data_IF_960106462636
#
_entry.id   IF_960106462636
#
_cell.length_a   1.000
_cell.length_b   1.000
_cell.length_c   1.000
_cell.angle_alpha   90.00
_cell.angle_beta   90.00
_cell.angle_gamma   90.00
#
_symmetry.space_group_name_H-M   'P 1'
#
loop_
_entity.id
_entity.type
_entity.pdbx_description
1 polymer ?
#
# COMPACT_ATOMS: atom_id res chain seq x y z
N UNK A 1 36.01 36.33 -37.27
CA UNK A 1 36.67 36.19 -35.75
C UNK A 1 35.86 36.37 -34.84
N UNK A 2 36.13 35.25 -33.82
CA UNK A 2 34.92 34.59 -33.10
C UNK A 2 35.32 35.79 -31.42
N UNK A 3 34.42 36.81 -31.47
CA UNK A 3 34.67 37.59 -30.47
C UNK A 3 33.74 36.49 -29.03
N UNK A 4 34.96 35.76 -28.62
CA UNK A 4 34.67 35.34 -27.34
C UNK A 4 34.99 36.43 -26.12
N UNK A 5 33.69 36.87 -25.65
CA UNK A 5 33.43 37.52 -24.88
C UNK A 5 34.20 36.66 -23.45
N UNK A 6 35.43 37.42 -22.81
CA UNK A 6 35.95 37.25 -22.22
C UNK A 6 34.68 37.54 -21.10
N UNK A 7 34.23 36.24 -19.90
CA UNK A 7 33.90 36.10 -19.13
C UNK A 7 34.93 36.50 -18.11
N UNK A 8 34.56 37.85 -17.21
CA UNK A 8 35.82 37.94 -16.06
C UNK A 8 35.41 37.16 -15.38
N UNK A 9 36.25 36.55 -14.76
CA UNK A 9 36.67 35.75 -13.57
C UNK A 9 35.11 35.93 -12.28
N UNK A 10 34.92 37.38 -11.91
CA UNK A 10 33.81 37.49 -10.77
C UNK A 10 32.07 37.37 -11.19
N UNK A 11 32.28 37.02 -12.66
CA UNK A 11 31.39 36.63 -13.53
C UNK A 11 30.87 34.82 -13.11
N UNK A 12 32.35 34.19 -13.52
CA UNK A 12 32.78 32.86 -13.61
C UNK A 12 32.03 32.29 -11.69
N UNK A 13 32.77 33.02 -11.00
CA UNK A 13 32.01 33.16 -9.74
C UNK A 13 30.90 33.24 -9.46
N UNK A 14 30.32 34.17 -9.45
CA UNK A 14 28.68 34.73 -9.25
C UNK A 14 27.67 33.76 -10.05
N UNK A 15 28.26 32.80 -11.44
CA UNK A 15 27.14 31.75 -11.41
C UNK A 15 27.68 30.32 -10.82
N UNK A 16 28.88 30.31 -10.29
CA UNK A 16 29.31 29.36 -9.38
C UNK A 16 28.74 29.38 -8.37
N UNK A 17 28.68 30.45 -7.41
CA UNK A 17 27.91 30.17 -6.22
C UNK A 17 26.13 30.50 -6.56
N UNK A 18 25.69 30.21 -7.51
CA UNK A 18 24.20 30.39 -8.08
C UNK A 18 23.81 28.66 -8.16
N UNK A 19 24.63 27.98 -8.98
CA UNK A 19 24.77 26.96 -8.94
C UNK A 19 24.84 26.12 -7.87
N UNK A 20 25.49 26.70 -7.17
CA UNK A 20 25.74 26.46 -5.33
C UNK A 20 24.67 25.95 -4.68
N UNK A 21 24.25 27.25 -4.62
CA UNK A 21 22.74 27.56 -3.92
C UNK A 21 21.65 26.96 -4.32
N UNK A 22 21.50 26.90 -5.55
CA UNK A 22 20.47 26.12 -6.16
C UNK A 22 20.29 24.45 -5.67
N UNK A 23 22.03 24.24 -6.26
CA UNK A 23 22.02 22.50 -6.04
C UNK A 23 22.03 22.58 -4.04
N UNK A 24 22.07 23.32 -3.76
CA UNK A 24 21.93 23.24 -2.25
C UNK A 24 20.11 23.52 -1.96
N UNK A 25 19.48 24.10 -2.32
CA UNK A 25 18.13 24.37 -2.38
C UNK A 25 17.48 23.15 -2.95
N UNK A 26 17.86 22.16 -3.81
CA UNK A 26 17.25 21.50 -4.55
C UNK A 26 17.51 19.97 -4.39
N UNK A 27 18.62 19.80 -3.25
CA UNK A 27 19.54 18.48 -2.89
C UNK A 27 19.59 18.43 -1.33
N UNK A 28 19.12 19.74 -0.40
CA UNK A 28 18.69 19.44 0.48
C UNK A 28 17.23 18.45 0.71
N UNK A 29 17.44 17.93 2.51
CA UNK A 29 16.16 16.78 2.72
C UNK A 29 15.01 17.69 3.07
N UNK A 30 15.22 19.20 2.81
CA UNK A 30 14.04 19.82 3.37
C UNK A 30 13.61 20.65 1.72
N UNK A 31 14.20 20.38 0.52
CA UNK A 31 13.86 21.02 -0.26
C UNK A 31 12.42 20.59 -1.03
N UNK A 32 11.70 21.35 -2.18
CA UNK A 32 10.46 21.22 -2.53
C UNK A 32 10.08 19.86 -2.83
N UNK A 33 11.06 19.22 -3.33
CA UNK A 33 10.65 17.68 -3.36
C UNK A 33 9.97 16.44 -2.01
N UNK A 34 10.54 17.33 -0.52
CA UNK A 34 9.96 16.52 0.13
C UNK A 34 8.66 16.85 0.51
N UNK A 35 8.24 17.95 0.53
CA UNK A 35 6.46 18.30 0.18
C UNK A 35 5.76 18.19 -0.34
N UNK A 36 5.75 17.21 -1.52
CA UNK A 36 5.04 16.69 -2.46
C UNK A 36 5.61 15.00 -2.30
N UNK A 37 6.26 14.48 -1.78
CA UNK A 37 6.26 13.36 -0.81
C UNK A 37 5.47 12.71 0.46
N UNK A 38 5.82 14.28 1.27
CA UNK A 38 4.66 14.33 2.32
C UNK A 38 3.11 14.16 1.90
N UNK A 39 2.99 15.22 1.38
CA UNK A 39 1.62 14.80 0.78
C UNK A 39 1.08 13.80 0.51
N UNK A 40 2.17 13.07 -0.65
CA UNK A 40 1.59 11.39 -1.16
C UNK A 40 1.81 10.43 -0.50
N UNK A 41 2.39 10.33 0.87
CA UNK A 41 2.89 9.68 2.13
C UNK A 41 1.32 9.94 2.69
N UNK A 42 1.27 11.17 2.99
CA UNK A 42 -0.33 11.30 4.10
C UNK A 42 -1.39 10.69 3.19
N UNK A 43 -1.71 10.77 2.06
CA UNK A 43 -2.57 10.14 1.71
C UNK A 43 -2.86 8.96 1.54
N UNK A 44 -1.88 8.05 1.32
CA UNK A 44 -1.25 7.01 1.43
C UNK A 44 -1.77 6.31 2.68
N UNK A 45 -1.10 7.09 3.64
CA UNK A 45 -1.39 6.34 4.78
C UNK A 45 -2.76 6.63 5.00
N UNK A 46 -3.77 7.24 5.02
CA UNK A 46 -5.14 7.99 5.58
C UNK A 46 -5.66 6.41 4.73
N UNK A 47 -5.26 6.44 3.61
CA UNK A 47 -6.40 5.15 2.80
C UNK A 47 -5.82 3.63 3.24
N UNK A 48 -4.73 3.79 3.89
CA UNK A 48 -4.27 2.03 4.58
C UNK A 48 -5.26 2.43 6.43
N UNK A 49 -5.15 3.63 6.84
CA UNK A 49 -6.16 3.57 7.46
C UNK A 49 -7.75 3.39 7.87
N UNK A 50 -8.31 4.03 6.88
CA UNK A 50 -9.74 3.78 6.45
C UNK A 50 -9.81 1.96 5.73
N UNK A 51 -8.59 1.84 5.53
CA UNK A 51 -9.05 0.22 4.78
C UNK A 51 -8.52 -0.73 6.01
N UNK A 52 -7.83 -0.62 7.02
CA UNK A 52 -7.81 -1.38 8.11
C UNK A 52 -8.96 -1.75 9.26
N UNK A 53 -9.46 0.08 9.30
CA UNK A 53 -10.42 -0.10 9.64
C UNK A 53 -11.66 -0.32 9.60
N UNK A 54 -12.05 -0.58 8.12
CA UNK A 54 -12.90 -1.34 7.57
C UNK A 54 -12.46 -2.95 7.59
N UNK A 55 -11.79 -3.19 7.56
CA UNK A 55 -11.22 -4.63 7.93
C UNK A 55 -11.52 -4.64 9.44
N UNK A 56 -11.53 -4.21 10.34
CA UNK A 56 -11.49 -4.34 11.71
C UNK A 56 -13.27 -4.56 12.13
N UNK A 57 -13.96 -3.66 11.10
CA UNK A 57 -15.08 -3.72 11.67
C UNK A 57 -15.71 -4.99 11.27
N UNK A 58 -15.37 -5.21 10.13
CA UNK A 58 -15.85 -6.64 9.78
C UNK A 58 -15.29 -8.03 9.87
N UNK A 59 -14.17 -7.60 10.99
CA UNK A 59 -13.40 -8.61 11.94
C UNK A 59 -14.30 -8.96 13.16
N UNK A 60 -14.83 -7.39 13.59
CA UNK A 60 -15.22 -7.35 14.84
C UNK A 60 -16.54 -8.23 14.77
N UNK A 61 -17.44 -7.52 13.88
CA UNK A 61 -18.91 -8.55 13.71
C UNK A 61 -19.09 -9.93 13.07
N UNK A 62 -17.78 -10.67 12.48
CA UNK A 62 -17.32 -11.66 12.73
C UNK A 62 -17.22 -12.70 13.58
N UNK A 63 -16.87 -12.20 14.94
CA UNK A 63 -16.93 -12.71 16.08
C UNK A 63 -17.25 -12.48 16.79
N UNK A 64 -18.66 -11.60 16.30
CA UNK A 64 -20.10 -11.87 16.97
C UNK A 64 -20.85 -12.34 16.50
N UNK A 65 -20.95 -12.57 15.46
CA UNK A 65 -21.57 -13.80 14.75
C UNK A 65 -21.16 -15.61 15.56
N UNK A 66 -19.77 -15.63 15.42
CA UNK A 66 -18.69 -16.71 15.35
C UNK A 66 -19.42 -16.87 17.19
N UNK A 67 -19.56 -16.26 17.80
CA UNK A 67 -20.08 -16.24 19.28
C UNK A 67 -21.65 -16.10 19.36
N UNK A 68 -21.89 -15.56 18.89
CA UNK A 68 -23.84 -15.45 19.22
C UNK A 68 -24.61 -15.90 18.68
N UNK A 69 -23.74 -16.53 17.64
CA UNK A 69 -24.80 -17.03 16.02
C UNK A 69 -23.98 -18.66 15.37
N UNK A 70 -25.05 -19.38 16.56
CA UNK A 70 -24.58 -21.01 16.47
C UNK A 70 -24.73 -21.53 15.01
N UNK A 71 -25.96 -21.47 14.46
CA UNK A 71 -25.74 -21.49 12.97
C UNK A 71 -24.66 -20.79 11.76
N UNK A 72 -24.39 -19.78 11.76
CA UNK A 72 -23.21 -19.29 11.68
C UNK A 72 -21.88 -19.85 11.78
N UNK A 73 -21.97 -20.23 13.06
CA UNK A 73 -20.81 -21.52 13.44
C UNK A 73 -20.75 -22.65 12.83
N UNK A 74 -21.76 -23.35 12.72
CA UNK A 74 -22.14 -24.79 12.06
C UNK A 74 -21.87 -24.38 10.69
N UNK A 75 -22.19 -23.50 9.79
CA UNK A 75 -21.79 -22.92 8.26
C UNK A 75 -20.58 -23.02 8.06
N UNK A 76 -19.31 -22.30 8.72
CA UNK A 76 -18.19 -21.66 9.42
C UNK A 76 -17.52 -23.18 9.32
N UNK A 77 -18.02 -24.52 10.12
CA UNK A 77 -17.49 -25.85 10.60
C UNK A 77 -17.25 -26.01 9.11
N UNK A 78 -18.23 -26.22 8.29
CA UNK A 78 -18.47 -26.77 7.31
C UNK A 78 -18.02 -26.66 6.26
N UNK A 79 -17.71 -25.54 6.05
CA UNK A 79 -16.80 -24.93 4.73
C UNK A 79 -15.16 -24.84 4.94
N UNK A 80 -14.85 -24.59 6.02
CA UNK A 80 -13.49 -24.20 6.45
C UNK A 80 -12.95 -25.41 6.68
N UNK A 81 -13.64 -25.97 7.63
CA UNK A 81 -12.89 -27.22 8.64
C UNK A 81 -13.89 -28.65 7.96
N UNK A 82 -14.42 -28.34 6.79
CA UNK A 82 -14.98 -29.92 6.56
C UNK A 82 -15.29 -30.82 7.39
N UNK A 83 -16.35 -29.92 8.73
CA UNK A 83 -16.88 -30.71 10.01
C UNK A 83 -18.11 -31.09 9.09
N UNK A 84 -18.42 -32.56 10.07
CA UNK A 84 -20.01 -33.00 10.08
C UNK A 84 -20.35 -33.65 11.31
N UNK A 85 -21.85 -33.50 11.32
CA UNK A 85 -22.18 -34.33 12.43
C UNK A 85 -22.29 -35.72 12.60
N UNK A 86 -22.55 -36.39 13.82
CA UNK A 86 -22.15 -37.89 13.72
C UNK A 86 -23.28 -38.29 12.84
N UNK A 87 -24.36 -38.17 12.10
CA UNK A 87 -24.75 -38.76 11.12
C UNK A 87 -25.21 -38.59 9.51
N UNK A 88 -23.98 -37.68 9.00
CA UNK A 88 -23.97 -37.12 8.03
C UNK A 88 -22.48 -37.56 7.36
N UNK A 89 -22.76 -37.62 5.79
CA UNK A 89 -21.84 -38.46 5.12
C UNK A 89 -21.48 -36.73 4.15
N UNK A 90 -19.88 -36.64 3.88
CA UNK A 90 -19.36 -36.07 2.72
C UNK A 90 -19.58 -36.78 1.07
N UNK A 91 -19.81 -36.23 0.62
CA UNK A 91 -19.70 -36.94 -1.08
C UNK A 91 -18.78 -35.87 -1.87
N UNK A 92 -17.57 -36.14 -2.48
CA UNK A 92 -16.67 -35.46 -2.88
C UNK A 92 -16.31 -36.59 -4.11
N UNK A 93 -17.49 -36.01 -5.39
CA UNK A 93 -16.92 -36.19 -6.34
C UNK A 93 -15.82 -35.65 -7.49
N UNK A 94 -14.93 -36.93 -7.70
CA UNK A 94 -14.06 -36.93 -8.41
C UNK A 94 -14.46 -36.50 -10.04
N UNK A 95 -13.84 -35.79 -10.32
CA UNK A 95 -14.24 -34.93 -11.49
C UNK A 95 -13.39 -36.01 -12.72
N UNK A 96 -14.50 -36.88 -13.34
CA UNK A 96 -13.64 -38.03 -13.88
C UNK A 96 -12.89 -37.45 -15.19
N UNK A 97 -11.48 -37.12 -15.23
CA UNK A 97 -9.54 -36.95 -16.27
C UNK A 97 -10.88 -37.33 -17.51
N UNK A 98 -11.24 -36.76 -18.57
CA UNK A 98 -11.66 -37.26 -19.64
C UNK A 98 -9.95 -37.80 -20.54
N UNK A 99 -9.84 -39.08 -20.14
CA UNK A 99 -8.76 -39.79 -20.67
C UNK A 99 -9.22 -39.41 -22.37
N UNK A 100 -8.74 -38.31 -23.69
CA UNK A 100 -8.45 -38.40 -24.51
C UNK A 100 -7.37 -39.43 -25.14
#
# INVERSE_FOLDING_TARGET
MKHLKKISPSVLIMILIIIITGVWLGLNDNGFLSLYRERNERELYLEKISTLEKENRALISEIKLLRDDLQYVESVARRELNMLKQNEVLFKFARKEASN
#
